data_IF_086905620100
#
_entry.id   IF_086905620100
#
_cell.length_a   1.000
_cell.length_b   1.000
_cell.length_c   1.000
_cell.angle_alpha   90.00
_cell.angle_beta   90.00
_cell.angle_gamma   90.00
#
_symmetry.space_group_name_H-M   'P 1'
#
loop_
_entity.id
_entity.type
_entity.pdbx_description
1 polymer ?
#
# COMPACT_ATOMS: atom_id res chain seq x y z
N UNK A 1 7.38 -6.84 1.01
CA UNK A 1 7.79 -5.80 0.58
C UNK A 1 7.92 -4.16 1.56
N UNK A 2 8.46 -3.87 1.95
CA UNK A 2 8.46 -2.02 2.80
C UNK A 2 7.57 -1.35 1.76
N UNK A 3 7.66 -0.50 3.13
CA UNK A 3 6.31 0.57 2.33
C UNK A 3 7.27 1.58 1.20
N UNK A 4 8.44 1.55 1.06
CA UNK A 4 9.89 1.99 -0.36
C UNK A 4 9.23 1.23 -1.32
N UNK A 5 8.92 0.20 -1.55
CA UNK A 5 8.61 -0.74 -2.86
C UNK A 5 7.48 -0.92 -3.23
N UNK A 6 6.44 -0.73 -2.01
CA UNK A 6 5.02 -0.20 -2.95
C UNK A 6 4.89 1.09 -3.20
N UNK A 7 5.66 2.19 -2.92
CA UNK A 7 5.52 3.12 -3.50
C UNK A 7 6.48 3.25 -4.94
N UNK A 8 7.42 2.13 -5.06
CA UNK A 8 8.01 1.93 -6.29
C UNK A 8 7.15 1.74 -7.18
N UNK A 9 5.97 0.42 -6.71
CA UNK A 9 5.20 -0.30 -7.65
C UNK A 9 4.51 0.56 -8.37
N UNK A 10 3.68 1.60 -7.35
CA UNK A 10 3.38 3.27 -7.41
C UNK A 10 3.47 4.04 -8.53
N UNK A 11 4.95 3.55 -8.94
CA UNK A 11 5.41 4.43 -9.94
C UNK A 11 6.27 5.34 -9.67
N UNK A 12 6.45 5.49 -8.18
CA UNK A 12 7.59 6.23 -7.31
C UNK A 12 6.82 7.89 -7.42
N UNK A 13 5.74 8.42 -7.88
CA UNK A 13 5.43 9.88 -7.41
C UNK A 13 4.47 9.62 -6.70
N UNK A 14 4.45 8.79 -5.55
CA UNK A 14 3.38 8.49 -4.76
C UNK A 14 4.01 8.95 -3.01
N UNK A 15 3.84 10.43 -2.61
CA UNK A 15 4.00 10.76 -1.33
C UNK A 15 4.21 9.75 -0.37
N UNK A 16 5.03 9.43 0.46
CA UNK A 16 5.37 8.52 1.94
C UNK A 16 4.05 8.86 2.58
N UNK A 17 3.61 10.35 2.94
CA UNK A 17 2.41 10.86 3.71
C UNK A 17 1.25 10.45 3.19
N UNK A 18 0.80 10.15 2.01
CA UNK A 18 0.21 10.18 0.84
C UNK A 18 -0.31 8.69 1.46
N UNK A 19 0.45 8.03 1.08
CA UNK A 19 0.55 6.45 1.95
C UNK A 19 -0.11 5.83 2.78
N UNK A 20 0.60 6.37 3.91
CA UNK A 20 0.11 6.64 5.58
C UNK A 20 -1.20 7.12 5.47
N UNK A 21 -1.23 8.61 4.67
CA UNK A 21 -2.72 9.06 4.89
C UNK A 21 -3.85 7.52 4.10
N UNK A 22 -3.75 7.02 3.52
CA UNK A 22 -4.19 6.16 2.58
C UNK A 22 -4.50 4.75 4.00
N UNK A 23 -3.56 4.63 4.58
CA UNK A 23 -3.36 3.25 5.89
C UNK A 23 -4.28 3.53 6.81
N UNK A 24 -4.23 5.12 7.06
CA UNK A 24 -5.38 5.65 7.85
C UNK A 24 -7.49 5.62 7.35
N UNK A 25 -7.30 6.13 6.13
CA UNK A 25 -8.63 5.39 5.67
C UNK A 25 -8.91 3.98 5.17
N UNK A 26 -8.01 3.12 5.30
CA UNK A 26 -8.26 1.88 5.02
C UNK A 26 -8.44 1.85 3.57
N UNK A 27 -7.84 2.34 2.71
CA UNK A 27 -7.22 2.29 1.36
C UNK A 27 -5.82 1.80 0.88
N UNK A 28 -5.02 1.43 1.72
CA UNK A 28 -3.91 0.52 1.52
C UNK A 28 -4.04 -1.07 1.80
N UNK A 29 -2.56 -1.35 1.57
CA UNK A 29 -2.70 -2.79 1.84
C UNK A 29 -2.73 -3.37 3.10
N UNK A 30 -3.21 -4.22 3.23
CA UNK A 30 -2.77 -5.30 4.81
C UNK A 30 -1.50 -5.00 4.96
N UNK A 31 -1.07 -4.37 5.87
CA UNK A 31 0.35 -4.51 6.47
C UNK A 31 0.94 -4.75 7.77
N UNK A 32 1.95 -6.26 7.89
CA UNK A 32 2.09 -6.11 9.00
C UNK A 32 3.21 -5.62 9.58
N UNK A 33 2.84 -4.95 11.10
CA UNK A 33 4.08 -4.34 11.86
C UNK A 33 4.87 -5.11 12.74
N UNK A 34 6.07 -4.87 12.17
CA UNK A 34 7.19 -6.17 12.96
C UNK A 34 7.27 -5.31 14.21
N UNK A 35 7.61 -6.42 15.40
CA UNK A 35 8.13 -6.00 16.26
C UNK A 35 9.30 -5.06 16.75
N UNK A 36 10.10 -5.07 15.61
CA UNK A 36 11.00 -3.51 15.07
C UNK A 36 10.12 -2.24 14.94
N UNK A 37 9.25 -2.36 14.74
CA UNK A 37 8.46 -1.28 14.06
C UNK A 37 8.70 -0.82 12.17
N UNK A 38 8.92 -2.06 11.65
CA UNK A 38 8.90 -1.96 10.92
C UNK A 38 7.69 -2.29 9.92
N UNK A 39 7.43 -1.80 8.63
CA UNK A 39 6.15 -2.58 7.78
C UNK A 39 6.35 -3.31 6.93
N UNK A 40 5.61 -4.13 6.96
CA UNK A 40 5.99 -5.64 5.87
C UNK A 40 4.64 -5.57 5.27
N UNK A 41 4.77 -5.76 4.15
CA UNK A 41 3.38 -5.71 3.36
C UNK A 41 3.46 -7.38 2.36
N UNK A 42 3.02 -8.36 2.17
CA UNK A 42 2.93 -9.67 1.43
C UNK A 42 3.11 -9.05 0.13
N UNK A 43 3.41 -9.21 -1.23
CA UNK A 43 3.73 -8.96 -2.27
C UNK A 43 1.99 -9.12 -2.91
N UNK A 44 1.87 -10.23 -2.63
CA UNK A 44 0.09 -10.82 -3.46
C UNK A 44 -0.67 -9.59 -3.14
N UNK A 45 -1.20 -9.80 -1.51
CA UNK A 45 -1.59 -8.38 -1.37
C UNK A 45 -1.36 -7.28 -1.51
N UNK A 46 -0.27 -6.67 -1.98
CA UNK A 46 -0.36 -5.53 -2.33
C UNK A 46 -0.51 -5.18 -4.08
N UNK A 47 -0.26 -6.54 -4.62
CA UNK A 47 -0.48 -6.74 -6.44
C UNK A 47 -1.92 -6.43 -6.46
N UNK A 48 -2.76 -7.51 -5.51
CA UNK A 48 -4.31 -7.57 -5.44
C UNK A 48 -4.91 -6.14 -5.31
N UNK A 49 -4.18 -5.07 -4.24
CA UNK A 49 -4.77 -3.99 -3.96
C UNK A 49 -4.46 -2.97 -5.54
N UNK A 50 -3.44 -2.96 -5.76
CA UNK A 50 -2.71 -2.34 -6.95
C UNK A 50 -3.97 -2.71 -8.17
N UNK A 51 -4.06 -3.75 -8.34
CA UNK A 51 -4.97 -4.86 -9.29
C UNK A 51 -6.95 -4.27 -9.53
N UNK A 52 -6.61 -4.22 -7.81
CA UNK A 52 -8.15 -3.19 -7.36
C UNK A 52 -8.48 -2.12 -7.38
N UNK A 53 -7.37 -1.31 -7.60
CA UNK A 53 -7.22 0.08 -8.13
C UNK A 53 -7.71 0.16 -9.42
N UNK A 54 -6.71 -0.08 -10.04
CA UNK A 54 -6.72 -0.21 -11.82
C UNK A 54 -7.96 -0.77 -12.25
N UNK A 55 -8.98 -1.71 -11.48
CA UNK A 55 -10.30 -2.24 -11.76
C UNK A 55 -11.22 -1.10 -11.32
N UNK A 56 -11.18 -0.23 -9.97
CA UNK A 56 -11.76 0.41 -9.08
C UNK A 56 -12.01 1.78 -8.68
N UNK A 57 -11.45 2.77 -9.69
CA UNK A 57 -12.38 3.75 -10.05
C UNK A 57 -13.48 4.07 -9.21
N UNK A 58 -14.53 3.46 -8.94
CA UNK A 58 -15.56 3.23 -7.83
C UNK A 58 -14.92 2.16 -6.87
N UNK A 59 -15.06 3.45 -5.91
CA UNK A 59 -14.56 2.56 -4.13
C UNK A 59 -16.28 2.01 -3.77
N UNK A 60 -16.35 1.36 -3.76
CA UNK A 60 -17.19 0.29 -2.70
C UNK A 60 -16.58 0.47 -0.91
#
# INVERSE_FOLDING_TARGET
MTTQEVLAELGGNVDRNVFYRWRSTGRAPAGLKLPNGELRFRRADVLAWIDSLEQGGAAA
#
